data_IF_972157751806
#
_entry.id   IF_972157751806
#
_cell.length_a   1.000
_cell.length_b   1.000
_cell.length_c   1.000
_cell.angle_alpha   90.00
_cell.angle_beta   90.00
_cell.angle_gamma   90.00
#
_symmetry.space_group_name_H-M   'P 1'
#
loop_
_entity.id
_entity.type
_entity.pdbx_description
1 polymer ?
#
# COMPACT_ATOMS: atom_id res chain seq x y z
N UNK A 1 18.77 2.98 0.85
CA UNK A 1 18.11 1.83 0.64
C UNK A 1 19.75 1.85 -0.51
N UNK A 2 20.01 2.27 -1.44
CA UNK A 2 21.30 2.01 -2.13
C UNK A 2 22.59 1.54 -1.44
N UNK A 3 23.14 2.54 -0.66
CA UNK A 3 24.24 2.34 0.42
C UNK A 3 24.23 0.64 0.93
N UNK A 4 22.77 0.69 1.46
CA UNK A 4 22.72 -1.10 2.36
C UNK A 4 22.48 -2.14 1.40
N UNK A 5 22.73 -1.99 0.02
CA UNK A 5 22.73 -2.78 -0.60
C UNK A 5 21.53 -3.12 -1.42
N UNK A 6 20.33 -2.59 -1.40
CA UNK A 6 19.22 -2.80 -1.96
C UNK A 6 18.67 -1.86 -2.92
N UNK A 7 18.83 -2.16 -4.13
CA UNK A 7 18.92 -1.43 -5.57
C UNK A 7 17.58 -1.10 -5.84
N UNK A 8 17.44 0.05 -6.35
CA UNK A 8 15.87 0.67 -6.81
C UNK A 8 15.52 -0.10 -7.86
N UNK A 9 16.59 0.07 -9.08
CA UNK A 9 16.90 0.41 -10.51
C UNK A 9 16.83 -1.08 -11.13
N UNK A 10 16.73 -1.64 -11.43
CA UNK A 10 16.82 -2.96 -12.14
C UNK A 10 17.29 -2.75 -13.31
N UNK A 11 18.81 -2.56 -14.07
CA UNK A 11 19.94 -2.97 -14.64
C UNK A 11 21.00 -3.26 -15.11
N UNK A 12 21.39 -4.03 -16.35
CA UNK A 12 22.35 -4.66 -16.56
C UNK A 12 23.62 -3.58 -15.75
N UNK A 13 23.26 -2.38 -15.68
CA UNK A 13 24.60 -1.42 -15.18
C UNK A 13 24.60 -1.83 -13.70
N UNK A 14 25.54 -1.81 -13.23
CA UNK A 14 26.06 -1.43 -11.46
C UNK A 14 26.30 -0.28 -11.03
N UNK A 15 25.43 -0.16 -10.07
CA UNK A 15 26.17 1.05 -9.32
C UNK A 15 25.45 1.45 -7.82
N UNK A 16 25.47 2.37 -6.87
CA UNK A 16 24.85 2.42 -5.70
C UNK A 16 23.68 2.19 -5.94
N UNK A 17 22.88 2.69 -6.88
CA UNK A 17 21.07 2.23 -6.89
C UNK A 17 20.61 1.60 -7.50
N UNK A 18 21.49 1.02 -8.39
CA UNK A 18 21.39 -0.08 -9.82
C UNK A 18 21.85 -1.26 -9.65
N UNK A 19 21.20 -2.11 -10.76
CA UNK A 19 21.97 -3.54 -11.07
C UNK A 19 21.06 -4.43 -10.96
N UNK A 20 21.46 -5.75 -11.37
CA UNK A 20 20.58 -6.78 -12.15
C UNK A 20 19.47 -7.41 -11.22
N UNK A 21 19.58 -7.28 -10.16
CA UNK A 21 18.90 -7.92 -8.82
C UNK A 21 17.92 -6.39 -8.46
N UNK A 22 18.08 -5.18 -9.12
CA UNK A 22 17.26 -3.93 -8.50
C UNK A 22 15.44 -4.68 -8.64
N UNK A 23 14.87 -3.88 -7.83
CA UNK A 23 13.25 -3.76 -7.63
C UNK A 23 12.61 -3.44 -8.85
N UNK A 24 12.72 -2.36 -9.77
CA UNK A 24 12.35 -2.01 -10.70
C UNK A 24 12.75 -1.73 -12.17
N UNK A 25 12.37 -2.37 -13.00
CA UNK A 25 12.74 -2.51 -14.31
C UNK A 25 12.22 -1.02 -14.94
N UNK A 26 13.15 -0.51 -16.23
CA UNK A 26 12.69 0.25 -17.18
C UNK A 26 11.15 -0.06 -18.01
N UNK A 27 10.79 -1.22 -18.29
CA UNK A 27 9.17 -1.30 -18.86
C UNK A 27 8.60 -1.71 -17.85
N UNK A 28 8.41 -2.05 -16.44
CA UNK A 28 7.58 -2.62 -15.32
C UNK A 28 6.14 -2.14 -15.78
N UNK A 29 5.09 -2.75 -15.31
CA UNK A 29 3.96 -2.10 -14.66
C UNK A 29 4.08 -1.54 -13.53
N UNK A 30 3.79 -0.59 -12.72
CA UNK A 30 3.93 -0.20 -11.23
C UNK A 30 2.34 0.25 -11.12
N UNK A 31 2.07 -0.73 -10.21
CA UNK A 31 0.79 -0.17 -9.14
C UNK A 31 0.70 0.76 -8.01
N UNK A 32 0.71 1.80 -7.87
CA UNK A 32 1.08 2.53 -6.82
C UNK A 32 0.23 2.32 -6.24
N UNK A 33 -0.12 1.88 -4.93
CA UNK A 33 -1.25 1.41 -4.07
C UNK A 33 -0.94 2.76 -3.00
N UNK A 34 -2.07 3.48 -3.03
CA UNK A 34 -1.82 4.29 -2.13
C UNK A 34 -3.56 4.39 -0.77
N UNK A 35 -3.49 5.02 -0.03
CA UNK A 35 -4.60 5.44 0.81
C UNK A 35 -5.05 6.47 0.61
N UNK A 36 -6.29 6.65 0.14
CA UNK A 36 -7.13 7.09 -0.43
C UNK A 36 -8.96 7.31 -0.05
N UNK A 37 -9.18 6.49 1.44
CA UNK A 37 -10.53 6.57 1.65
C UNK A 37 -10.97 7.55 2.50
N UNK A 38 -10.20 8.39 3.00
CA UNK A 38 -10.05 9.48 3.42
C UNK A 38 -9.41 10.49 2.93
N UNK A 39 -9.94 11.86 3.23
CA UNK A 39 -8.88 13.15 2.72
C UNK A 39 -8.25 13.51 3.74
N UNK A 40 -8.11 14.81 3.62
CA UNK A 40 -6.67 15.45 4.32
C UNK A 40 -5.78 15.00 4.98
N UNK A 41 -5.32 14.74 6.09
CA UNK A 41 -4.18 13.95 6.55
C UNK A 41 -4.38 12.32 7.06
N UNK A 42 -5.32 11.97 6.38
CA UNK A 42 -5.67 10.47 6.73
C UNK A 42 -5.34 9.88 5.29
N UNK A 43 -5.25 10.37 4.17
CA UNK A 43 -4.56 9.85 2.95
C UNK A 43 -3.34 9.99 2.97
N UNK A 44 -2.65 9.70 1.52
CA UNK A 44 -1.18 9.27 1.19
C UNK A 44 -0.66 10.63 0.71
N UNK A 45 0.18 10.83 1.36
CA UNK A 45 0.61 12.07 0.82
C UNK A 45 1.23 12.14 -0.49
N UNK A 46 0.42 13.27 -1.31
CA UNK A 46 0.70 13.26 -3.08
C UNK A 46 2.14 13.94 -2.90
N UNK A 47 2.92 14.92 -2.72
CA UNK A 47 4.05 15.46 -2.78
C UNK A 47 4.72 13.55 -2.35
N UNK A 48 4.76 13.10 -1.50
CA UNK A 48 5.37 11.45 -1.68
C UNK A 48 5.45 10.96 -2.75
N UNK A 49 3.72 10.89 -3.16
CA UNK A 49 3.55 10.19 -4.31
C UNK A 49 4.37 10.47 -5.79
N UNK A 50 4.21 11.79 -5.90
CA UNK A 50 5.00 12.45 -7.16
C UNK A 50 6.41 12.55 -6.98
N UNK A 51 7.33 12.45 -5.82
CA UNK A 51 8.56 12.11 -5.84
C UNK A 51 8.79 10.88 -6.30
N UNK A 52 8.05 9.93 -5.30
CA UNK A 52 8.09 8.62 -6.23
C UNK A 52 7.71 7.96 -7.54
N UNK A 53 7.20 8.65 -8.16
CA UNK A 53 6.68 8.55 -9.54
C UNK A 53 7.81 9.30 -10.49
N UNK A 54 8.22 10.41 -10.06
CA UNK A 54 9.47 11.10 -10.23
C UNK A 54 10.98 10.37 -10.35
N UNK A 55 11.23 9.66 -9.30
CA UNK A 55 12.06 8.58 -8.97
C UNK A 55 12.22 6.85 -9.98
N UNK A 56 10.96 7.11 -10.38
CA UNK A 56 10.78 5.52 -10.92
C UNK A 56 11.18 6.64 -12.64
N UNK A 57 10.26 7.48 -12.85
CA UNK A 57 10.30 7.99 -14.33
C UNK A 57 11.87 8.37 -14.70
N UNK A 58 12.67 8.63 -13.46
CA UNK A 58 14.07 8.85 -13.93
C UNK A 58 15.13 7.34 -13.77
N UNK A 59 14.32 6.43 -14.19
CA UNK A 59 15.27 5.54 -14.28
C UNK A 59 16.48 5.51 -15.14
N UNK A 60 17.62 5.12 -14.74
CA UNK A 60 18.72 4.89 -15.35
C UNK A 60 18.70 4.98 -16.66
N UNK A 61 18.34 3.64 -17.14
CA UNK A 61 18.25 2.78 -18.76
C UNK A 61 16.73 3.98 -19.54
N UNK A 62 16.32 4.95 -18.97
CA UNK A 62 14.74 5.12 -19.43
C UNK A 62 13.76 4.94 -19.29
N UNK A 63 12.84 5.26 -18.35
CA UNK A 63 11.48 4.40 -18.63
C UNK A 63 10.18 4.46 -19.09
N UNK A 64 10.14 3.40 -19.61
CA UNK A 64 8.97 3.11 -20.55
C UNK A 64 7.83 2.38 -20.39
N UNK A 65 7.58 2.15 -19.29
CA UNK A 65 6.69 0.87 -18.28
C UNK A 65 5.55 1.63 -18.10
N UNK A 66 4.80 2.05 -17.17
CA UNK A 66 3.11 2.07 -17.13
C UNK A 66 3.29 2.24 -15.47
N UNK A 67 2.63 3.55 -15.31
CA UNK A 67 2.14 3.53 -13.58
C UNK A 67 0.60 4.29 -13.53
N UNK A 68 0.46 3.19 -12.57
CA UNK A 68 -1.11 3.36 -11.76
C UNK A 68 -1.27 3.42 -10.64
N UNK A 69 -1.67 4.80 -10.21
CA UNK A 69 -1.85 5.14 -8.85
C UNK A 69 -3.71 4.60 -8.30
N UNK A 70 -3.18 3.92 -7.63
CA UNK A 70 -4.63 3.06 -7.14
C UNK A 70 -5.32 2.91 -5.75
N UNK A 71 -6.38 2.78 -5.18
CA UNK A 71 -6.62 2.47 -4.14
C UNK A 71 -8.17 2.17 -4.22
N UNK A 72 -8.55 1.11 -2.90
CA UNK A 72 -9.77 0.89 -2.66
C UNK A 72 -10.47 1.34 -1.23
N UNK A 73 -11.19 2.69 -1.59
CA UNK A 73 -11.73 3.22 -0.04
C UNK A 73 -13.23 2.27 0.60
N UNK A 74 -13.40 0.79 -0.42
CA UNK A 74 -14.31 0.07 -0.21
C UNK A 74 -15.61 0.18 -0.27
N UNK A 75 -15.93 1.71 -0.98
CA UNK A 75 -17.40 1.87 -1.67
C UNK A 75 -17.79 2.25 -0.41
N UNK A 76 -17.97 2.67 0.93
CA UNK A 76 -18.47 2.01 2.14
C UNK A 76 -18.18 3.30 3.32
N UNK A 77 -16.87 3.74 2.96
CA UNK A 77 -17.08 4.44 4.38
C UNK A 77 -15.98 5.84 3.45
N UNK A 78 -15.15 6.63 4.30
CA UNK A 78 -14.39 7.65 4.48
C UNK A 78 -14.71 9.28 4.38
N UNK A 79 -14.02 10.22 3.56
CA UNK A 79 -14.69 11.77 4.04
C UNK A 79 -15.75 11.72 3.41
N UNK A 80 -16.73 11.30 2.36
CA UNK A 80 -17.74 11.43 1.88
C UNK A 80 -18.96 10.42 2.41
N UNK A 81 -18.41 9.29 3.11
CA UNK A 81 -19.21 7.79 3.57
C UNK A 81 -19.60 7.32 2.01
N UNK A 82 -18.65 7.28 1.34
CA UNK A 82 -19.06 6.86 -0.53
C UNK A 82 -17.59 5.84 -1.18
N UNK A 83 -16.91 5.41 0.21
CA UNK A 83 -15.47 5.25 -0.02
C UNK A 83 -14.42 6.33 -0.73
N UNK A 84 -13.25 5.88 -1.27
CA UNK A 84 -11.98 6.63 -1.60
C UNK A 84 -12.61 8.00 -2.57
N UNK A 85 -11.56 8.24 -3.08
CA UNK A 85 -11.34 9.44 -4.08
C UNK A 85 -10.06 9.80 -4.46
N UNK A 86 -9.29 9.31 -5.58
CA UNK A 86 -8.36 9.73 -5.67
C UNK A 86 -8.42 11.41 -6.30
N UNK A 87 -9.08 12.40 -5.81
CA UNK A 87 -9.49 13.77 -6.52
C UNK A 87 -9.82 14.60 -5.46
N UNK A 88 -9.85 13.78 -4.16
CA UNK A 88 -10.31 14.87 -3.32
C UNK A 88 -9.73 16.65 -3.44
N UNK A 89 -10.65 16.85 -2.59
CA UNK A 89 -10.18 18.31 -2.89
C UNK A 89 -9.30 19.46 -1.97
N UNK A 90 -9.13 18.33 -0.46
CA UNK A 90 -8.81 18.71 0.55
C UNK A 90 -7.35 17.05 0.51
N UNK A 91 -6.40 17.41 0.06
CA UNK A 91 -5.24 16.39 0.30
C UNK A 91 -4.21 16.61 1.18
N UNK A 92 -3.30 15.29 1.87
CA UNK A 92 -2.31 15.20 2.58
C UNK A 92 -1.17 15.81 1.25
N UNK A 93 -0.73 17.00 1.86
CA UNK A 93 0.07 17.72 0.68
C UNK A 93 0.27 19.08 1.08
N UNK A 94 1.57 19.52 0.59
CA UNK A 94 1.88 21.07 1.12
C UNK A 94 1.30 21.90 0.61
N UNK A 95 0.48 21.53 -0.51
CA UNK A 95 -0.64 22.20 -1.27
C UNK A 95 -2.08 21.44 -1.32
N UNK A 96 -2.89 21.49 -0.28
CA UNK A 96 -3.80 20.95 -0.35
C UNK A 96 -4.30 20.64 -1.55
N UNK A 97 -4.82 21.30 -2.31
CA UNK A 97 -5.35 21.48 -3.62
C UNK A 97 -4.53 20.02 -4.44
N UNK A 98 -3.16 19.75 -3.94
CA UNK A 98 -2.62 18.78 -5.25
C UNK A 98 -3.27 17.59 -4.51
N UNK A 99 -3.83 16.95 -5.31
CA UNK A 99 -4.79 15.65 -5.52
C UNK A 99 -4.07 14.24 -6.44
N UNK A 100 -4.31 13.07 -6.38
CA UNK A 100 -3.47 11.76 -7.08
C UNK A 100 -3.49 12.30 -8.32
N UNK A 101 -4.96 12.55 -8.89
CA UNK A 101 -5.09 12.81 -10.27
C UNK A 101 -4.23 13.58 -10.85
N UNK A 102 -4.39 14.99 -10.08
CA UNK A 102 -3.64 15.80 -10.78
C UNK A 102 -1.79 15.71 -10.42
N UNK A 103 -1.43 14.75 -10.11
CA UNK A 103 -0.09 14.28 -9.75
C UNK A 103 0.04 13.06 -11.09
N UNK A 104 -0.39 12.53 -11.05
CA UNK A 104 -0.96 11.64 -12.41
C UNK A 104 -0.54 12.46 -13.41
N UNK A 105 -1.81 13.45 -13.57
CA UNK A 105 -1.88 14.13 -15.30
C UNK A 105 -0.51 15.28 -15.04
N UNK A 106 0.48 15.91 -14.52
CA UNK A 106 1.16 16.58 -14.41
C UNK A 106 2.29 15.76 -15.02
N UNK A 107 2.62 14.15 -15.02
CA UNK A 107 3.39 13.27 -15.32
C UNK A 107 3.01 12.83 -16.85
N UNK A 108 1.69 12.89 -17.17
CA UNK A 108 0.91 12.60 -18.19
C UNK A 108 1.56 13.50 -18.99
N UNK A 109 1.58 14.75 -19.10
CA UNK A 109 1.26 15.81 -19.99
C UNK A 109 2.81 15.94 -20.46
N UNK A 110 3.90 15.00 -19.54
CA UNK A 110 5.16 15.27 -19.93
C UNK A 110 5.80 14.10 -21.02
N UNK A 111 4.33 13.29 -21.05
CA UNK A 111 4.76 12.15 -22.06
C UNK A 111 5.25 10.84 -21.27
N UNK A 112 4.99 11.14 -19.84
CA UNK A 112 4.48 9.39 -19.36
C UNK A 112 3.55 8.95 -19.22
N UNK A 113 3.45 7.30 -19.04
CA UNK A 113 2.08 6.27 -19.18
C UNK A 113 2.05 6.80 -17.66
N UNK A 114 1.61 7.80 -17.03
CA UNK A 114 0.86 7.81 -15.79
C UNK A 114 -0.54 8.01 -15.61
N UNK A 115 -1.40 7.25 -15.02
CA UNK A 115 -2.77 7.36 -14.70
C UNK A 115 -3.17 7.32 -13.31
N UNK A 116 -4.58 7.20 -12.74
CA UNK A 116 -5.12 6.69 -11.61
C UNK A 116 -6.12 5.48 -11.98
N UNK A 117 -6.41 5.08 -11.42
CA UNK A 117 -7.50 3.99 -11.49
C UNK A 117 -8.26 3.28 -9.97
N UNK A 118 -9.56 4.19 -9.73
CA UNK A 118 -9.99 3.83 -8.74
C UNK A 118 -10.38 2.27 -8.48
N UNK A 119 -10.48 2.25 -7.67
CA UNK A 119 -11.17 0.34 -7.80
C UNK A 119 -12.81 0.68 -6.75
N UNK A 120 -12.78 1.36 -5.92
CA UNK A 120 -14.61 1.96 -5.52
C UNK A 120 -15.33 1.71 -6.85
N UNK A 121 -15.26 2.08 -7.85
CA UNK A 121 -16.13 1.48 -8.74
C UNK A 121 -15.61 0.32 -9.75
N UNK A 122 -15.38 -0.66 -9.29
CA UNK A 122 -15.04 -1.84 -9.86
C UNK A 122 -15.53 -2.76 -8.50
N UNK A 123 -15.41 -2.26 -7.37
CA UNK A 123 -15.29 -3.51 -6.00
C UNK A 123 -17.04 -3.63 -5.61
N UNK A 124 -17.62 -4.04 -6.53
CA UNK A 124 -18.99 -4.18 -6.01
C UNK A 124 -19.39 -5.59 -7.36
N UNK A 125 -18.56 -5.64 -8.26
CA UNK A 125 -18.43 -6.59 -9.39
C UNK A 125 -17.83 -7.42 -9.24
N UNK A 126 -18.12 -8.42 -8.79
CA UNK A 126 -17.41 -10.32 -9.30
C UNK A 126 -17.47 -10.45 -10.86
N UNK A 127 -15.89 -10.68 -10.93
CA UNK A 127 -15.28 -11.17 -12.71
C UNK A 127 -14.83 -12.51 -12.58
N UNK A 128 -14.06 -13.07 -13.61
CA UNK A 128 -13.27 -14.37 -13.99
C UNK A 128 -12.14 -13.54 -14.10
N UNK A 129 -11.11 -14.36 -14.32
CA UNK A 129 -9.81 -13.83 -15.01
C UNK A 129 -10.03 -13.88 -16.47
N UNK A 130 -9.52 -12.88 -16.72
CA UNK A 130 -8.87 -12.87 -18.74
C UNK A 130 -8.71 -14.19 -19.05
N UNK A 131 -7.71 -15.59 -18.57
CA UNK A 131 -7.65 -16.44 -19.06
C UNK A 131 -8.45 -17.08 -19.34
N UNK A 132 -10.38 -16.94 -19.00
CA UNK A 132 -10.86 -17.56 -18.88
C UNK A 132 -12.43 -16.48 -19.79
N UNK A 133 -11.73 -15.84 -20.69
CA UNK A 133 -12.83 -15.21 -21.62
C UNK A 133 -13.22 -13.97 -21.16
N UNK A 134 -13.02 -13.35 -19.77
CA UNK A 134 -13.45 -12.05 -19.27
C UNK A 134 -12.88 -11.06 -18.97
N UNK A 135 -13.23 -9.98 -20.08
CA UNK A 135 -12.20 -8.79 -19.69
C UNK A 135 -13.08 -7.82 -19.37
N UNK A 136 -14.08 -7.85 -18.71
CA UNK A 136 -14.72 -7.20 -17.60
C UNK A 136 -13.60 -6.20 -16.49
N UNK A 137 -13.99 -5.31 -16.34
CA UNK A 137 -12.99 -4.84 -14.70
C UNK A 137 -13.48 -4.89 -13.91
N UNK A 138 -13.37 -5.68 -12.55
CA UNK A 138 -14.15 -6.17 -11.48
C UNK A 138 -12.71 -6.81 -10.07
N UNK A 139 -13.48 -7.84 -9.43
CA UNK A 139 -12.92 -8.66 -8.51
C UNK A 139 -13.00 -10.23 -8.56
N UNK A 140 -11.86 -10.43 -9.06
CA UNK A 140 -11.96 -12.26 -8.77
C UNK A 140 -12.24 -12.15 -7.42
N UNK A 141 -13.07 -13.24 -6.87
CA UNK A 141 -13.17 -14.01 -5.51
C UNK A 141 -12.83 -15.28 -5.08
N UNK A 142 -12.01 -15.42 -4.14
CA UNK A 142 -12.72 -17.11 -4.07
C UNK A 142 -13.52 -17.40 -3.65
N UNK A 143 -14.20 -18.50 -4.03
CA UNK A 143 -15.76 -19.51 -3.43
C UNK A 143 -15.54 -19.83 -1.91
N UNK A 144 -14.14 -20.22 -1.32
CA UNK A 144 -13.89 -20.42 0.05
C UNK A 144 -13.14 -19.22 1.09
N UNK A 145 -13.49 -18.87 2.08
CA UNK A 145 -12.83 -18.57 2.97
C UNK A 145 -11.72 -19.36 3.10
N UNK A 146 -9.80 -19.04 3.39
CA UNK A 146 -8.82 -19.70 3.80
C UNK A 146 -8.83 -20.42 5.30
N UNK A 147 -8.69 -21.57 5.24
CA UNK A 147 -9.28 -22.36 5.93
C UNK A 147 -8.61 -21.80 7.82
N UNK A 148 -7.43 -21.05 7.38
CA UNK A 148 -6.57 -20.70 8.93
C UNK A 148 -7.12 -19.56 9.39
N UNK A 149 -7.11 -18.19 8.26
CA UNK A 149 -7.59 -17.13 8.64
C UNK A 149 -8.93 -16.85 8.74
N UNK A 150 -9.58 -17.54 7.79
CA UNK A 150 -10.75 -17.18 8.38
C UNK A 150 -11.07 -16.35 6.44
N UNK A 151 -10.15 -15.71 6.09
CA UNK A 151 -10.42 -14.40 4.95
C UNK A 151 -10.98 -14.94 3.34
N UNK A 152 -12.02 -14.45 2.88
CA UNK A 152 -11.97 -14.50 1.32
C UNK A 152 -11.49 -13.38 0.58
N UNK A 153 -10.37 -14.50 0.10
CA UNK A 153 -9.48 -13.30 -0.83
C UNK A 153 -10.22 -13.38 -2.23
N UNK A 154 -9.58 -11.74 -2.70
CA UNK A 154 -10.62 -11.29 -3.62
C UNK A 154 -9.64 -10.30 -3.80
N UNK A 155 -9.57 -9.86 -5.39
CA UNK A 155 -8.49 -8.92 -5.68
C UNK A 155 -8.80 -8.28 -7.17
N UNK A 156 -8.20 -6.98 -7.32
CA UNK A 156 -8.57 -6.09 -8.24
C UNK A 156 -7.96 -6.73 -10.09
N UNK A 157 -9.06 -6.61 -10.91
CA UNK A 157 -8.82 -7.14 -12.52
C UNK A 157 -9.14 -6.27 -12.98
N UNK A 158 -8.20 -4.95 -14.01
CA UNK A 158 -8.72 -4.08 -14.75
C UNK A 158 -7.82 -3.58 -15.58
N UNK A 159 -8.35 -2.90 -17.24
CA UNK A 159 -8.04 -2.24 -17.83
C UNK A 159 -7.79 -1.14 -17.73
N UNK A 160 -5.96 -0.69 -17.42
CA UNK A 160 -5.86 0.83 -17.59
C UNK A 160 -6.05 1.99 -18.97
N UNK A 161 -5.84 2.97 -18.39
CA UNK A 161 -6.38 4.05 -19.73
C UNK A 161 -5.34 4.32 -20.95
N UNK A 162 -4.29 3.42 -20.64
CA UNK A 162 -3.44 3.06 -21.78
C UNK A 162 -3.73 1.74 -21.97
N UNK A 163 -4.87 0.75 -22.05
CA UNK A 163 -4.90 -0.21 -22.68
C UNK A 163 -4.40 -1.14 -22.02
N UNK A 164 -3.41 -1.40 -20.86
CA UNK A 164 -3.01 -2.64 -20.20
C UNK A 164 -3.71 -2.82 -19.56
N UNK A 165 -3.87 -4.57 -19.44
CA UNK A 165 -4.48 -5.12 -19.02
C UNK A 165 -3.83 -6.20 -17.44
N UNK A 166 -4.57 -5.35 -16.67
CA UNK A 166 -3.66 -5.98 -15.37
C UNK A 166 -4.55 -6.59 -14.45
N UNK A 167 -4.19 -8.24 -13.75
CA UNK A 167 -4.75 -9.15 -13.02
C UNK A 167 -3.25 -8.90 -11.80
N UNK A 168 -4.68 -8.34 -10.90
CA UNK A 168 -3.20 -7.93 -9.41
C UNK A 168 -2.64 -9.14 -8.93
N UNK A 169 -3.21 -10.36 -9.21
CA UNK A 169 -2.36 -11.57 -8.62
C UNK A 169 -1.81 -12.01 -9.32
N UNK A 170 -2.34 -12.17 -11.17
CA UNK A 170 -1.37 -12.97 -12.17
C UNK A 170 -0.52 -12.12 -12.99
N UNK A 171 -0.47 -10.57 -12.79
CA UNK A 171 0.42 -10.05 -13.76
C UNK A 171 -0.28 -9.03 -15.03
N UNK A 172 0.28 -8.95 -15.87
CA UNK A 172 0.45 -8.31 -16.75
C UNK A 172 -0.20 -9.23 -17.50
N UNK A 173 -1.52 -9.24 -18.08
CA UNK A 173 -2.16 -9.95 -19.46
C UNK A 173 -2.01 -9.55 -20.72
N UNK A 174 -1.52 -10.47 -21.53
CA UNK A 174 -1.33 -10.49 -23.12
C UNK A 174 -2.45 -11.25 -23.55
N UNK A 175 -3.10 -10.46 -24.65
CA UNK A 175 -4.38 -10.82 -25.29
C UNK A 175 -3.67 -11.60 -26.28
N UNK A 176 -2.82 -11.31 -27.19
CA UNK A 176 -2.14 -12.30 -28.02
C UNK A 176 -1.84 -13.67 -27.72
N UNK A 177 -1.19 -13.33 -26.72
CA UNK A 177 -0.44 -14.85 -26.30
C UNK A 177 -1.20 -15.79 -25.63
N UNK A 178 -2.27 -15.06 -24.93
CA UNK A 178 -2.91 -15.59 -24.03
C UNK A 178 -2.20 -15.69 -22.89
N UNK A 179 -1.41 -14.92 -22.47
CA UNK A 179 -0.43 -15.57 -21.02
C UNK A 179 -0.66 -14.18 -20.07
N UNK A 180 -0.22 -14.16 -19.07
CA UNK A 180 0.35 -13.22 -18.14
C UNK A 180 1.89 -13.10 -17.85
N UNK A 181 1.94 -12.09 -18.20
CA UNK A 181 3.46 -11.72 -17.32
C UNK A 181 3.93 -11.18 -16.08
N UNK A 182 4.01 -12.25 -15.07
CA UNK A 182 3.75 -11.93 -13.40
C UNK A 182 5.07 -10.87 -13.20
N UNK A 183 6.08 -10.96 -13.72
CA UNK A 183 7.31 -10.44 -13.14
C UNK A 183 7.40 -9.04 -13.84
N UNK A 184 6.42 -8.45 -14.77
CA UNK A 184 5.93 -7.51 -15.13
C UNK A 184 5.10 -6.45 -14.20
N UNK A 185 4.12 -6.98 -13.70
CA UNK A 185 3.55 -6.30 -12.78
C UNK A 185 4.25 -5.84 -10.75
N UNK A 186 4.62 -4.85 -11.00
CA UNK A 186 5.15 -4.36 -9.47
C UNK A 186 4.04 -3.34 -9.22
N UNK A 187 3.99 -3.97 -7.75
CA UNK A 187 3.11 -3.08 -6.77
C UNK A 187 3.79 -2.21 -5.15
N UNK A 188 3.91 -1.19 -5.90
CA UNK A 188 4.57 0.00 -4.67
C UNK A 188 3.12 0.46 -3.24
N UNK A 189 3.26 -0.21 -2.16
CA UNK A 189 2.60 0.21 -1.01
C UNK A 189 2.68 1.13 -0.41
N UNK A 190 2.10 2.57 -0.51
CA UNK A 190 2.39 3.98 0.30
C UNK A 190 1.72 4.09 1.30
N UNK A 191 1.30 3.47 2.08
CA UNK A 191 -0.12 3.67 3.37
C UNK A 191 1.13 4.93 4.27
N UNK A 192 -0.10 6.15 4.38
CA UNK A 192 -0.20 7.23 5.69
C UNK A 192 0.03 5.96 6.83
N UNK A 193 0.81 6.52 7.61
CA UNK A 193 1.26 6.15 9.24
C UNK A 193 0.35 6.70 10.43
N UNK A 194 -0.57 6.06 11.04
CA UNK A 194 -2.00 6.57 11.63
C UNK A 194 -2.48 5.85 12.67
N UNK A 195 -2.87 6.14 13.90
CA UNK A 195 -3.55 5.25 14.67
C UNK A 195 -5.46 5.25 14.04
N UNK A 196 -5.67 3.80 14.65
CA UNK A 196 -6.83 2.98 14.35
C UNK A 196 -7.69 2.38 15.31
N UNK A 197 -9.18 3.31 15.65
CA UNK A 197 -10.06 2.83 16.52
C UNK A 197 -10.14 1.36 16.79
N UNK A 198 -9.95 0.39 15.68
CA UNK A 198 -10.31 -1.09 15.87
C UNK A 198 -9.39 -1.75 15.86
N UNK A 199 -7.87 -1.47 15.33
CA UNK A 199 -6.81 -2.19 14.92
C UNK A 199 -5.94 -1.56 15.69
N UNK A 200 -6.00 -0.50 16.07
CA UNK A 200 -4.27 0.05 16.66
C UNK A 200 -3.78 1.14 15.82
N UNK A 201 -3.50 0.51 14.89
CA UNK A 201 -2.18 0.88 13.41
C UNK A 201 -3.23 0.69 12.47
N UNK A 202 -3.01 1.37 11.52
CA UNK A 202 -2.48 1.71 9.83
C UNK A 202 -1.54 1.78 9.64
N UNK A 203 -1.11 0.98 8.70
CA UNK A 203 0.66 1.04 8.44
C UNK A 203 0.21 0.22 6.89
N UNK A 204 1.63 -0.99 7.00
CA UNK A 204 1.75 -1.22 5.80
C UNK A 204 0.79 -2.67 5.47
N UNK A 205 0.89 -3.57 6.63
CA UNK A 205 -0.08 -4.52 6.60
C UNK A 205 -1.95 -4.06 6.50
N UNK A 206 -2.26 -3.71 7.38
CA UNK A 206 -3.16 -3.26 7.20
C UNK A 206 -3.91 -2.82 5.88
N UNK A 207 -3.25 -1.76 5.49
CA UNK A 207 -3.36 -1.08 4.48
C UNK A 207 -3.64 -1.93 2.98
N UNK A 208 -2.83 -3.10 3.42
CA UNK A 208 -3.32 -3.98 2.30
C UNK A 208 -5.14 -4.46 2.10
N UNK A 209 -6.01 -3.89 3.49
CA UNK A 209 -7.25 -3.71 3.04
C UNK A 209 -7.71 -3.61 2.10
N UNK A 210 -6.90 -2.30 0.98
CA UNK A 210 -7.62 -1.72 -0.52
C UNK A 210 -6.87 -2.64 -1.07
N UNK A 211 -6.91 -3.42 -1.06
CA UNK A 211 -6.66 -4.63 -2.07
C UNK A 211 -7.84 -5.21 -2.46
N UNK A 212 -8.81 -5.74 -1.28
CA UNK A 212 -9.48 -6.94 -1.94
C UNK A 212 -11.02 -6.00 -1.59
N UNK A 213 -12.38 -6.63 -2.11
CA UNK A 213 -13.58 -6.42 -1.90
C UNK A 213 -13.82 -6.66 -0.96
N UNK A 214 -14.37 -5.77 0.16
CA UNK A 214 -15.10 -5.99 1.30
C UNK A 214 -16.58 -6.36 0.85
N UNK A 215 -16.93 -5.68 0.16
CA UNK A 215 -18.55 -6.06 -0.30
C UNK A 215 -19.14 -6.77 -0.91
N UNK A 216 -18.14 -7.08 -1.74
CA UNK A 216 -18.61 -8.90 -1.93
C UNK A 216 -18.36 -10.00 -1.30
N UNK A 217 -17.75 -9.57 -0.46
CA UNK A 217 -17.02 -10.78 0.91
C UNK A 217 -18.04 -10.41 2.25
N UNK A 218 -18.71 -9.32 2.30
CA UNK A 218 -19.99 -8.94 3.69
C UNK A 218 -19.05 -8.63 4.56
N UNK A 219 -17.85 -8.15 4.54
CA UNK A 219 -17.04 -7.42 5.83
C UNK A 219 -16.05 -8.74 5.89
N UNK A 220 -16.18 -9.40 5.67
CA UNK A 220 -14.95 -10.96 5.70
C UNK A 220 -13.56 -10.30 6.21
N UNK A 221 -13.12 -9.83 5.12
CA UNK A 221 -11.74 -8.97 5.19
C UNK A 221 -11.37 -8.20 6.34
N UNK A 222 -12.56 -7.42 6.84
CA UNK A 222 -12.35 -6.47 8.15
C UNK A 222 -11.91 -7.59 9.56
N UNK A 223 -12.96 -8.65 9.38
CA UNK A 223 -13.35 -9.59 10.09
C UNK A 223 -12.40 -10.44 10.33
N UNK A 224 -10.90 -10.46 9.55
CA UNK A 224 -10.09 -11.27 9.38
C UNK A 224 -8.51 -10.57 9.40
N UNK A 225 -8.83 -9.61 9.66
CA UNK A 225 -7.44 -9.00 10.42
C UNK A 225 -6.63 -9.27 11.95
N UNK A 226 -7.76 -9.98 13.19
CA UNK A 226 -7.64 -10.07 13.85
C UNK A 226 -6.73 -11.58 13.61
N UNK A 227 -7.33 -12.29 12.91
CA UNK A 227 -6.65 -13.71 12.61
C UNK A 227 -5.72 -13.82 11.22
N UNK A 228 -5.02 -12.55 10.77
CA UNK A 228 -3.55 -13.09 10.46
C UNK A 228 -4.25 -12.85 8.60
N UNK A 229 -5.59 -12.41 8.41
CA UNK A 229 -5.50 -12.47 6.76
C UNK A 229 -5.06 -11.84 6.29
N UNK A 230 -4.60 -10.86 6.31
CA UNK A 230 -3.87 -9.76 5.64
C UNK A 230 -2.84 -10.36 4.73
N UNK A 231 -2.37 -11.20 6.02
CA UNK A 231 -0.70 -11.95 5.64
C UNK A 231 -1.13 -12.68 4.47
N UNK A 232 -2.30 -13.65 4.94
CA UNK A 232 -2.61 -14.61 3.19
C UNK A 232 -3.07 -14.01 2.19
N UNK A 233 -4.13 -12.39 2.29
CA UNK A 233 -4.02 -12.16 0.97
C UNK A 233 -2.78 -11.74 -0.14
N UNK A 234 -2.00 -11.28 0.90
CA UNK A 234 -0.77 -11.16 0.58
C UNK A 234 -0.15 -12.17 -0.29
N UNK A 235 0.38 -13.24 0.41
CA UNK A 235 0.34 -14.38 -0.10
C UNK A 235 -0.29 -14.91 -1.44
N UNK A 236 -1.96 -15.00 -1.19
CA UNK A 236 -2.28 -15.13 -2.18
C UNK A 236 -2.42 -14.75 -3.51
N UNK A 237 -2.13 -13.28 -3.63
CA UNK A 237 -2.24 -11.98 -4.37
C UNK A 237 -0.71 -12.05 -5.06
N UNK A 238 -0.42 -11.02 -4.26
CA UNK A 238 0.89 -10.24 -4.87
C UNK A 238 1.34 -9.63 -3.51
N UNK A 239 2.78 -10.15 -3.12
CA UNK A 239 3.47 -9.19 -2.49
C UNK A 239 3.66 -7.59 -2.65
N UNK A 240 3.95 -6.51 -2.06
CA UNK A 240 4.57 -5.29 -2.51
C UNK A 240 5.89 -5.79 -2.73
N UNK A 241 6.57 -5.07 -3.55
CA UNK A 241 7.40 -5.19 -4.17
C UNK A 241 8.19 -3.97 -2.72
N UNK A 242 7.73 -3.60 -2.64
CA UNK A 242 8.59 -1.82 -1.46
C UNK A 242 7.58 -1.17 -0.95
N UNK A 243 7.41 -1.15 0.18
CA UNK A 243 6.34 -0.43 1.16
C UNK A 243 7.10 0.77 1.65
N UNK A 244 6.46 1.96 1.27
CA UNK A 244 6.89 3.61 1.50
C UNK A 244 5.91 3.78 2.44
N UNK A 245 6.26 3.61 3.74
CA UNK A 245 5.23 4.79 4.65
C UNK A 245 5.74 5.85 4.46
N UNK A 246 4.87 6.72 4.36
CA UNK A 246 3.99 7.83 4.35
C UNK A 246 4.07 8.49 6.05
N UNK A 247 5.14 8.90 7.11
CA UNK A 247 4.87 9.16 8.03
C UNK A 247 5.66 10.70 7.93
N UNK A 248 5.20 11.67 7.21
CA UNK A 248 5.74 13.03 6.99
C UNK A 248 4.35 13.88 7.66
N UNK A 249 3.04 13.37 7.84
CA UNK A 249 2.11 13.73 8.18
C UNK A 249 1.46 12.34 9.33
N UNK A 250 1.28 12.70 10.11
CA UNK A 250 1.20 11.33 11.31
C UNK A 250 -0.31 11.61 12.06
N UNK A 251 -0.96 10.71 12.55
CA UNK A 251 -2.03 10.75 13.45
C UNK A 251 -1.42 9.98 14.85
N UNK A 252 -1.03 10.45 15.41
CA UNK A 252 -0.60 9.37 16.88
C UNK A 252 -1.40 9.63 18.18
N UNK A 253 -2.84 9.93 18.19
CA UNK A 253 -3.69 9.80 18.57
C UNK A 253 -4.26 8.21 19.01
N UNK A 254 -3.96 7.68 20.06
CA UNK A 254 -4.60 6.52 20.79
C UNK A 254 -6.09 6.48 20.50
N UNK A 255 -6.40 5.50 19.33
CA UNK A 255 -7.54 4.97 18.57
C UNK A 255 -8.37 5.81 17.83
N UNK A 256 -7.80 7.18 17.48
CA UNK A 256 -8.17 8.72 16.97
C UNK A 256 -8.65 8.35 15.67
N UNK A 257 -7.86 7.53 14.93
CA UNK A 257 -8.04 7.01 13.67
C UNK A 257 -9.41 6.33 13.33
N UNK A 258 -9.45 6.26 12.22
CA UNK A 258 -8.30 6.02 10.44
C UNK A 258 -8.73 7.34 9.56
N UNK A 259 -9.86 8.19 10.46
CA UNK A 259 -9.72 9.64 9.99
C UNK A 259 -8.70 10.84 10.39
N UNK A 260 -8.34 11.68 9.92
CA UNK A 260 -7.53 12.62 10.33
C UNK A 260 -7.44 13.92 9.68
N UNK A 261 -8.25 15.07 10.61
CA UNK A 261 -7.97 16.51 10.01
C UNK A 261 -6.45 17.20 9.86
N UNK A 262 -6.49 17.99 9.28
CA UNK A 262 -5.29 19.06 8.89
C UNK A 262 -4.67 19.48 10.58
N UNK A 263 -5.88 19.80 11.67
CA UNK A 263 -5.41 20.20 12.90
C UNK A 263 -5.21 19.40 13.98
N UNK A 264 -5.24 18.08 13.43
CA UNK A 264 -5.19 16.77 14.51
C UNK A 264 -3.86 16.23 14.03
N UNK A 265 -3.66 16.13 12.78
CA UNK A 265 -1.97 15.49 11.80
C UNK A 265 -0.80 16.00 13.21
N UNK A 266 0.13 15.08 13.66
CA UNK A 266 1.46 15.72 13.92
C UNK A 266 2.38 15.85 12.79
N UNK A 267 3.13 16.87 12.24
CA UNK A 267 4.19 16.60 11.18
C UNK A 267 5.55 15.65 11.63
N UNK A 268 5.95 14.99 11.25
CA UNK A 268 7.28 14.41 11.66
C UNK A 268 7.73 13.64 10.96
N UNK A 269 7.66 14.16 9.48
CA UNK A 269 9.18 14.51 8.75
C UNK A 269 9.56 12.93 8.42
N UNK A 270 9.31 11.74 8.33
CA UNK A 270 9.81 11.23 8.25
C UNK A 270 9.11 10.30 6.73
N UNK A 271 10.41 9.52 5.80
CA UNK A 271 9.79 8.43 4.86
C UNK A 271 10.90 7.56 5.84
N UNK A 272 9.63 6.02 5.47
CA UNK A 272 10.35 4.87 5.73
C UNK A 272 9.89 3.60 5.01
N UNK A 273 11.37 2.91 4.44
CA UNK A 273 10.82 2.11 3.35
C UNK A 273 11.55 0.53 3.75
N UNK A 274 10.66 -0.66 3.28
CA UNK A 274 11.16 -2.09 3.39
C UNK A 274 10.71 -2.59 2.34
N UNK A 275 10.99 -3.95 2.42
CA UNK A 275 10.70 -4.64 1.12
C UNK A 275 9.41 -5.87 2.42
N UNK A 276 9.75 -5.57 3.79
CA UNK A 276 9.14 -6.46 5.03
C UNK A 276 7.88 -5.04 5.59
N UNK A 277 6.67 -5.70 5.29
CA UNK A 277 5.87 -4.80 5.04
C UNK A 277 5.44 -5.07 7.01
N UNK A 278 5.38 -6.20 7.28
CA UNK A 278 5.94 -6.42 9.14
C UNK A 278 6.32 -5.64 9.83
N UNK A 279 7.95 -6.19 9.88
CA UNK A 279 8.98 -4.74 10.17
C UNK A 279 8.71 -3.72 9.97
N UNK A 280 8.36 -3.21 8.69
CA UNK A 280 8.14 -1.72 8.73
C UNK A 280 6.97 -1.14 9.95
N UNK A 281 6.13 -1.63 9.61
CA UNK A 281 4.60 -1.77 10.99
C UNK A 281 5.03 -1.53 12.21
N UNK A 282 5.87 -2.63 12.63
CA UNK A 282 6.02 -2.99 14.08
C UNK A 282 7.50 -2.21 14.55
N UNK A 283 8.36 -1.47 13.65
CA UNK A 283 9.48 -0.44 13.80
C UNK A 283 8.58 0.94 14.00
N UNK A 284 7.75 1.22 12.69
CA UNK A 284 7.49 2.69 12.48
C UNK A 284 6.29 3.09 14.02
N UNK A 285 5.33 1.88 14.01
CA UNK A 285 4.64 1.99 15.39
C UNK A 285 5.48 2.44 16.44
N UNK A 286 6.38 1.56 16.63
CA UNK A 286 7.03 1.91 18.03
C UNK A 286 7.92 3.49 18.18
N UNK A 287 8.81 3.42 16.89
CA UNK A 287 10.06 4.17 16.80
C UNK A 287 9.11 5.67 16.25
N UNK A 288 8.37 6.39 15.49
CA UNK A 288 7.42 7.11 15.11
C UNK A 288 6.03 7.21 15.93
N UNK A 289 5.40 6.51 15.96
CA UNK A 289 4.01 6.54 16.57
C UNK A 289 3.78 7.03 17.99
N UNK A 290 4.33 5.95 18.64
CA UNK A 290 4.09 6.19 20.02
C UNK A 290 5.20 6.89 20.68
N UNK A 291 6.03 7.63 20.24
CA UNK A 291 6.71 8.55 20.51
C UNK A 291 6.58 9.88 20.21
N UNK A 292 5.76 10.22 19.30
CA UNK A 292 5.04 11.42 19.22
C UNK A 292 3.81 11.24 19.74
N UNK A 293 2.95 10.57 20.25
CA UNK A 293 2.13 10.04 21.12
C UNK A 293 2.41 10.64 22.53
N UNK A 294 3.44 9.85 22.89
CA UNK A 294 4.25 10.37 24.54
C UNK A 294 4.69 11.81 24.44
N UNK A 295 5.14 12.57 23.13
CA UNK A 295 5.37 13.69 23.41
C UNK A 295 4.51 14.80 23.06
N UNK A 296 2.86 14.50 22.85
CA UNK A 296 1.71 14.94 22.97
C UNK A 296 1.24 14.52 24.48
N UNK A 297 1.75 13.67 25.91
CA UNK A 297 1.13 13.34 27.20
C UNK A 297 0.60 12.20 26.73
N UNK A 298 0.32 11.57 26.47
CA UNK A 298 -0.80 10.40 26.47
C UNK A 298 0.20 8.99 27.03
N UNK A 299 -0.40 8.49 27.75
CA UNK A 299 0.53 7.65 28.58
C UNK A 299 -0.05 6.21 28.55
N UNK A 300 -0.88 5.58 27.98
CA UNK A 300 -1.53 4.53 28.12
C UNK A 300 -1.44 4.56 26.14
N UNK A 301 -0.44 3.24 25.66
CA UNK A 301 0.04 3.63 24.74
C UNK A 301 -0.42 2.36 23.89
N UNK A 302 -1.15 1.31 24.66
CA UNK A 302 -1.57 -0.20 24.75
C UNK A 302 -2.36 -0.32 23.44
N UNK A 303 -2.50 0.38 22.48
CA UNK A 303 -3.35 0.22 21.53
C UNK A 303 -2.35 0.28 19.92
N UNK A 304 -1.46 0.58 20.29
CA UNK A 304 -0.76 1.02 19.17
C UNK A 304 1.02 0.16 19.25
N UNK A 305 1.09 -0.16 20.60
CA UNK A 305 2.09 -0.94 21.09
C UNK A 305 2.13 -2.32 20.16
N UNK A 306 3.27 -2.06 19.21
CA UNK A 306 3.39 -3.94 18.62
C UNK A 306 4.15 -4.74 19.70
N UNK A 307 4.22 -4.36 20.69
CA UNK A 307 5.15 -5.70 21.76
C UNK A 307 3.59 -5.87 22.80
N UNK A 308 2.53 -5.28 22.61
CA UNK A 308 1.44 -5.93 23.02
C UNK A 308 0.78 -6.51 22.24
N UNK A 309 0.88 -8.56 22.99
CA UNK A 309 0.65 -9.81 22.47
C UNK A 309 -0.45 -9.97 22.76
N UNK A 310 -1.54 -9.22 23.56
CA UNK A 310 -3.19 -9.56 24.29
C UNK A 310 -3.83 -9.71 22.95
N UNK A 311 -4.60 -10.53 22.75
CA UNK A 311 -5.34 -11.55 22.17
C UNK A 311 -6.52 -10.06 20.85
N UNK A 312 -6.27 -9.93 19.84
CA UNK A 312 -6.87 -8.72 19.03
C UNK A 312 -5.98 -7.68 18.98
N UNK A 313 -4.76 -7.31 19.57
CA UNK A 313 -3.93 -6.51 19.47
C UNK A 313 -3.55 -5.91 18.33
N UNK A 314 -2.92 -4.87 18.56
CA UNK A 314 -2.31 -4.71 16.96
C UNK A 314 -0.82 -5.45 16.95
N UNK A 315 -0.24 -5.64 17.86
CA UNK A 315 1.07 -6.39 17.90
C UNK A 315 0.93 -7.69 17.73
N UNK A 316 -0.53 -8.86 18.19
CA UNK A 316 -0.94 -9.75 17.83
C UNK A 316 -1.29 -10.08 16.12
N UNK A 317 -2.23 -9.35 16.31
CA UNK A 317 -2.83 -9.47 14.72
C UNK A 317 -1.35 -9.06 13.46
N UNK A 318 -0.51 -8.53 14.04
CA UNK A 318 0.81 -8.16 13.20
C UNK A 318 1.38 -9.61 12.77
N UNK A 319 1.82 -10.22 13.74
CA UNK A 319 2.14 -11.28 14.09
C UNK A 319 1.73 -12.09 13.12
N UNK A 320 0.14 -12.47 13.81
CA UNK A 320 -0.32 -13.56 12.90
C UNK A 320 -0.26 -12.93 11.42
N UNK A 321 -0.42 -12.22 10.87
CA UNK A 321 0.22 -12.03 9.56
C UNK A 321 1.57 -11.98 9.20
N UNK A 322 2.56 -11.74 9.55
CA UNK A 322 3.77 -12.55 9.85
C UNK A 322 3.70 -14.06 9.99
N UNK A 323 3.27 -14.78 10.34
CA UNK A 323 3.16 -16.07 10.63
C UNK A 323 2.72 -16.52 8.88
N UNK A 324 1.48 -16.20 8.46
CA UNK A 324 1.42 -16.19 7.23
C UNK A 324 2.53 -16.61 6.01
N UNK A 325 3.28 -15.11 6.29
CA UNK A 325 4.01 -15.15 5.01
C UNK A 325 5.13 -15.99 5.23
N UNK A 326 5.56 -16.10 6.67
CA UNK A 326 6.61 -17.14 6.56
C UNK A 326 6.63 -18.69 6.55
N UNK A 327 5.07 -19.26 6.54
CA UNK A 327 4.61 -20.31 6.22
C UNK A 327 4.55 -20.26 4.89
N UNK A 328 4.78 -19.31 3.80
CA UNK A 328 4.92 -19.24 2.34
C UNK A 328 6.32 -18.75 1.91
N UNK A 329 7.23 -19.58 2.80
CA UNK A 329 8.23 -19.27 2.70
C UNK A 329 8.77 -17.48 2.73
N UNK A 330 8.34 -16.43 2.67
CA UNK A 330 8.44 -15.14 2.49
C UNK A 330 8.87 -14.68 4.00
N UNK A 331 10.03 -13.86 3.61
CA UNK A 331 10.98 -13.71 5.16
C UNK A 331 10.03 -12.75 5.34
N UNK A 332 9.73 -12.01 6.70
CA UNK A 332 9.05 -11.38 7.42
C UNK A 332 9.77 -11.25 8.82
N UNK A 333 9.74 -9.94 9.49
CA UNK A 333 10.27 -10.12 10.94
C UNK A 333 9.48 -9.25 11.69
N UNK A 334 9.84 -9.17 13.26
CA UNK A 334 9.40 -8.33 14.25
C UNK A 334 10.16 -8.33 15.12
N UNK A 335 11.66 -8.92 14.59
CA UNK A 335 13.05 -9.58 15.91
C UNK A 335 13.93 -8.01 14.92
N UNK A 336 13.84 -7.59 16.21
CA UNK A 336 14.72 -5.96 16.16
C UNK A 336 15.96 -6.10 15.20
N UNK A 337 17.04 -6.77 15.70
CA UNK A 337 17.80 -7.16 15.39
C UNK A 337 18.02 -7.88 14.04
N UNK A 338 16.79 -7.52 13.39
CA UNK A 338 16.74 -8.48 12.37
C UNK A 338 15.97 -7.74 10.60
N UNK A 339 15.23 -6.64 11.71
CA UNK A 339 14.32 -5.54 10.85
C UNK A 339 15.32 -4.81 10.02
N UNK A 340 15.08 -4.61 8.61
CA UNK A 340 15.73 -4.16 7.60
C UNK A 340 14.70 -2.78 7.34
N UNK A 341 14.95 -1.72 7.91
CA UNK A 341 14.00 -0.60 7.56
C UNK A 341 15.22 1.13 7.16
N UNK A 342 14.46 1.32 5.53
CA UNK A 342 15.63 2.64 5.33
C UNK A 342 14.57 3.82 6.14
N UNK A 343 15.30 4.66 6.55
CA UNK A 343 14.65 5.67 7.08
C UNK A 343 15.36 7.17 6.28
N UNK A 344 14.29 8.15 5.77
CA UNK A 344 15.01 9.37 5.94
C UNK A 344 13.92 10.54 6.27
N UNK A 345 14.64 11.64 6.93
CA UNK A 345 14.05 12.90 7.05
C UNK A 345 13.54 13.06 6.05
N UNK A 346 12.83 13.76 5.52
CA UNK A 346 11.81 14.16 4.35
C UNK A 346 12.52 16.12 4.98
N UNK A 347 12.87 16.96 3.68
CA UNK A 347 13.05 18.32 3.84
C UNK A 347 11.75 19.12 4.74
N UNK A 348 12.13 19.71 5.37
CA UNK A 348 11.47 20.85 5.83
C UNK A 348 10.87 21.55 4.60
N UNK A 349 9.63 21.66 4.34
CA UNK A 349 9.29 22.00 3.31
C UNK A 349 9.10 23.73 3.25
#
# INVERSE_FOLDING_TARGET
>A
MGERGLKFYKSERVGDTMGPDGLIASDDVIIIKVNSQWDERGGTNTDLVKALIKAIVSHPDGFVGEIVIADNGQAQYGSRGTGGSLNWERNNAEDPSQSMEKVAQAFASQGYRVSTYLWDTITLKRVREYLDGDVEDGYVVYDKPDPETGVVVSYPKFRTKYGTYISFKLGVWDPTTRTYNSSKLKVINVPVLKTHAIYGVTACVKHYMGVVSDRLTNHNPHNSVGTGGMGTVMVETRMPTLNVLDAIWINPHPRGGPATSYEEAVRANIIAASTDPVALDYWAAKYILMQAASKLGYRDLSSMDPDNTSPRSFGSWLRLSMEELLKAGIFSTVDEDRIAVYVVRAPEG
#
